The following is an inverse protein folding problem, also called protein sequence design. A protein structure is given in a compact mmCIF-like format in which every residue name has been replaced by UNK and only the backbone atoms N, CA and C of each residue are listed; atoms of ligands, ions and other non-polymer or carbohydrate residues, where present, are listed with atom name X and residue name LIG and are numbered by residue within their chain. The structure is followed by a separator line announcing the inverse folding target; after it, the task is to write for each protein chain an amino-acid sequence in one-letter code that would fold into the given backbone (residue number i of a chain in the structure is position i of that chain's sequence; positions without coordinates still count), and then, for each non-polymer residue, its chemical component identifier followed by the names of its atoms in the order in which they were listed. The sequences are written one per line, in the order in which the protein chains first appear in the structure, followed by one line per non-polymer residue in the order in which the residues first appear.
data_IF_947969655888
#
_entry.id   IF_947969655888
#
_cell.length_a   1.000
_cell.length_b   1.000
_cell.length_c   1.000
_cell.angle_alpha   90.00
_cell.angle_beta   90.00
_cell.angle_gamma   90.00
#
_symmetry.space_group_name_H-M   'P 1'
#
loop_
_entity.id
_entity.type
_entity.pdbx_description
1 polymer ?
#
# COMPACT_ATOMS: atom_id res chain seq x y z
N UNK A 1 -33.91 13.20 -21.56
CA UNK A 1 -33.40 12.30 -21.26
C UNK A 1 -31.89 12.37 -20.59
N UNK A 2 -31.35 13.25 -19.39
CA UNK A 2 -30.56 13.44 -18.66
C UNK A 2 -30.16 12.38 -18.35
N UNK A 3 -28.27 11.94 -19.43
CA UNK A 3 -27.53 11.09 -18.98
C UNK A 3 -26.99 11.85 -17.27
N UNK A 4 -27.53 10.70 -16.36
CA UNK A 4 -26.65 11.26 -15.21
C UNK A 4 -24.90 10.64 -15.62
N UNK A 5 -24.34 11.75 -15.92
CA UNK A 5 -23.12 11.74 -15.98
C UNK A 5 -22.21 10.75 -14.60
N UNK A 6 -22.32 9.35 -14.73
CA UNK A 6 -22.08 8.72 -13.45
C UNK A 6 -20.55 9.20 -13.27
N UNK A 7 -20.39 9.41 -11.87
CA UNK A 7 -18.54 9.55 -11.43
C UNK A 7 -17.87 8.67 -11.01
N UNK A 8 -16.58 9.07 -11.73
CA UNK A 8 -15.40 8.62 -11.58
C UNK A 8 -15.48 7.52 -10.92
N UNK A 9 -15.78 7.96 -9.37
CA UNK A 9 -15.79 7.12 -8.43
C UNK A 9 -17.09 6.19 -8.40
N UNK A 10 -17.83 5.98 -9.06
CA UNK A 10 -18.96 5.14 -9.20
C UNK A 10 -18.48 4.38 -10.22
N UNK A 11 -18.04 4.68 -11.29
CA UNK A 11 -17.20 3.84 -12.68
C UNK A 11 -16.50 3.16 -11.72
N UNK A 12 -15.26 3.60 -11.16
CA UNK A 12 -14.23 2.73 -10.78
C UNK A 12 -14.62 1.77 -9.60
N UNK A 13 -15.63 1.68 -8.75
CA UNK A 13 -15.67 1.14 -8.07
C UNK A 13 -16.90 0.00 -8.57
N UNK A 14 -17.54 -0.01 -9.53
CA UNK A 14 -18.19 -1.24 -10.21
C UNK A 14 -17.05 -2.39 -10.56
N UNK A 15 -15.96 -2.00 -10.73
CA UNK A 15 -15.13 -3.00 -11.35
C UNK A 15 -14.76 -3.39 -10.39
N UNK A 16 -14.30 -2.57 -9.68
CA UNK A 16 -12.61 -2.42 -8.55
C UNK A 16 -13.21 -2.37 -7.33
N UNK A 17 -12.56 -3.28 -5.68
CA UNK A 17 -13.07 -3.09 -4.83
C UNK A 17 -11.43 -2.67 -4.23
N UNK A 18 -11.10 -1.28 -3.33
CA UNK A 18 -9.90 -0.87 -2.41
C UNK A 18 -9.90 -1.33 -1.08
N UNK A 19 -8.88 -1.80 -0.82
CA UNK A 19 -8.62 -2.47 0.79
C UNK A 19 -7.28 -1.75 1.06
N UNK A 20 -7.61 -1.82 2.72
CA UNK A 20 -6.46 -1.47 3.42
C UNK A 20 -6.13 -3.17 3.68
N UNK A 21 -5.37 -3.78 3.20
CA UNK A 21 -4.28 -5.19 3.55
C UNK A 21 -3.86 -5.67 5.26
N UNK A 22 -4.97 -6.19 6.04
CA UNK A 22 -5.06 -5.68 7.32
C UNK A 22 -4.59 -7.62 7.63
N UNK A 23 -5.20 -7.97 6.75
CA UNK A 23 -5.12 -9.91 7.19
C UNK A 23 -4.35 -10.18 6.19
N UNK A 24 -3.44 -11.63 6.45
CA UNK A 24 -2.61 -12.44 6.07
C UNK A 24 -2.91 -12.43 4.71
N UNK A 25 -4.23 -12.87 4.26
CA UNK A 25 -4.77 -12.90 3.11
C UNK A 25 -4.56 -11.84 1.71
N UNK A 26 -4.96 -10.71 2.66
CA UNK A 26 -4.96 -9.30 1.87
C UNK A 26 -3.29 -8.76 1.51
N UNK A 27 -2.40 -9.14 2.64
CA UNK A 27 -1.00 -9.06 2.63
C UNK A 27 -0.17 -9.92 1.50
N UNK A 28 -0.59 -11.41 1.49
CA UNK A 28 -0.44 -12.15 0.26
C UNK A 28 -1.04 -11.38 -1.06
N UNK A 29 -2.01 -11.11 -1.05
CA UNK A 29 -2.68 -10.43 -2.09
C UNK A 29 -1.47 -9.55 -2.81
N UNK A 30 -1.15 -8.61 -1.90
CA UNK A 30 0.26 -7.37 -2.02
C UNK A 30 1.40 -7.62 -2.77
N UNK A 31 1.92 -9.00 -2.04
CA UNK A 31 2.60 -9.32 -2.18
C UNK A 31 2.75 -10.29 -3.24
N UNK A 32 1.98 -10.72 -4.10
CA UNK A 32 1.55 -10.92 -4.92
C UNK A 32 1.83 -10.02 -6.10
N UNK A 33 0.99 -9.17 -5.75
CA UNK A 33 1.60 -7.93 -7.26
C UNK A 33 2.74 -7.19 -7.30
N UNK A 34 2.75 -7.00 -6.38
CA UNK A 34 4.83 -6.74 -5.96
C UNK A 34 5.45 -8.04 -7.11
N UNK A 35 5.24 -8.76 -6.43
CA UNK A 35 6.18 -10.26 -7.26
C UNK A 35 5.95 -10.04 -8.93
N UNK A 36 4.55 -9.78 -9.55
CA UNK A 36 4.28 -9.44 -11.12
C UNK A 36 5.21 -8.44 -11.54
N UNK A 37 5.18 -7.09 -10.76
CA UNK A 37 5.73 -6.02 -11.19
C UNK A 37 7.42 -6.24 -10.87
N UNK A 38 7.63 -6.30 -9.86
CA UNK A 38 8.83 -6.15 -9.58
C UNK A 38 10.01 -6.95 -9.89
N UNK A 39 9.51 -8.53 -9.79
CA UNK A 39 10.39 -9.48 -10.02
C UNK A 39 10.68 -10.27 -11.83
N UNK A 40 8.94 -10.13 -12.01
CA UNK A 40 8.54 -10.87 -13.28
C UNK A 40 9.01 -9.62 -14.20
N UNK A 41 8.42 -7.92 -13.93
CA UNK A 41 8.30 -7.90 -15.13
C UNK A 41 9.43 -6.64 -15.15
N UNK A 42 9.85 -6.21 -14.08
CA UNK A 42 10.69 -4.95 -13.91
C UNK A 42 12.32 -5.82 -13.68
N UNK A 43 12.46 -6.84 -13.27
CA UNK A 43 13.33 -7.50 -12.88
C UNK A 43 14.27 -6.74 -11.55
N UNK A 44 13.78 -5.85 -10.99
CA UNK A 44 14.44 -5.06 -9.77
C UNK A 44 14.83 -6.38 -8.88
N UNK A 45 13.95 -7.24 -8.39
CA UNK A 45 14.45 -7.86 -7.79
C UNK A 45 14.42 -9.14 -7.83
N UNK A 46 15.54 -10.26 -7.34
CA UNK A 46 15.63 -11.68 -7.93
C UNK A 46 14.26 -12.73 -7.91
N UNK A 47 13.63 -13.29 -8.35
CA UNK A 47 12.58 -14.02 -8.65
C UNK A 47 12.91 -15.14 -7.78
N UNK A 48 14.02 -15.63 -7.84
CA UNK A 48 14.03 -17.04 -6.63
C UNK A 48 14.21 -16.83 -5.32
N UNK A 49 14.26 -15.54 -5.23
CA UNK A 49 14.97 -15.05 -3.93
C UNK A 49 12.96 -14.81 -2.90
N UNK A 50 11.94 -15.48 -3.95
CA UNK A 50 10.65 -14.68 -3.11
C UNK A 50 9.85 -16.45 -3.77
N UNK A 51 9.88 -17.16 -2.41
CA UNK A 51 9.27 -18.13 -2.31
C UNK A 51 7.40 -17.68 -2.53
N UNK A 52 7.42 -18.79 -2.88
CA UNK A 52 5.73 -18.67 -3.27
C UNK A 52 5.28 -17.85 -4.20
N UNK A 53 6.07 -17.64 -4.88
CA UNK A 53 6.24 -15.79 -6.20
C UNK A 53 5.36 -14.75 -4.50
N UNK A 54 5.62 -14.79 -3.66
CA UNK A 54 5.72 -13.13 -2.75
C UNK A 54 6.85 -12.71 -2.48
N UNK A 55 6.89 -11.43 -2.85
CA UNK A 55 7.88 -10.89 -2.84
C UNK A 55 7.74 -9.76 -1.20
N UNK A 56 7.95 -9.90 -0.81
CA UNK A 56 8.93 -9.31 0.56
C UNK A 56 9.96 -8.84 0.77
N UNK A 57 10.17 -7.39 1.41
CA UNK A 57 11.56 -7.38 1.92
C UNK A 57 11.09 -6.71 3.76
N UNK A 58 12.79 -6.57 4.45
CA UNK A 58 12.15 -6.18 5.24
C UNK A 58 11.91 -4.92 6.31
N UNK A 59 11.26 -4.53 5.16
CA UNK A 59 10.53 -3.30 5.58
C UNK A 59 9.01 -3.47 5.88
N UNK A 60 8.94 -4.55 5.59
CA UNK A 60 7.43 -5.00 5.41
C UNK A 60 6.45 -5.36 6.94
N UNK A 61 7.63 -5.49 7.66
CA UNK A 61 7.15 -5.87 9.07
C UNK A 61 6.54 -4.57 9.59
N UNK A 62 7.02 -3.13 9.35
CA UNK A 62 6.91 -1.84 9.71
C UNK A 62 6.06 -1.52 8.63
N UNK A 63 5.53 -1.92 8.16
CA UNK A 63 4.38 -1.13 6.64
C UNK A 63 3.06 -1.46 6.93
N UNK A 64 2.37 -0.42 6.06
CA UNK A 64 1.22 -0.47 5.95
C UNK A 64 0.89 -0.79 4.10
N UNK A 65 -0.46 -1.34 4.36
CA UNK A 65 -0.07 -1.21 2.90
C UNK A 65 -1.97 -1.24 2.36
N UNK A 66 -2.06 -1.07 1.04
CA UNK A 66 -3.49 -1.15 0.11
C UNK A 66 -3.46 -1.86 -1.04
N UNK A 67 -4.50 -2.18 -1.41
CA UNK A 67 -4.33 -3.54 -2.79
C UNK A 67 -5.28 -2.60 -3.62
N UNK A 68 -5.92 -2.71 -4.69
CA UNK A 68 -7.29 -2.60 -5.57
C UNK A 68 -7.06 -3.79 -6.17
N UNK A 69 -8.35 -4.16 -6.21
CA UNK A 69 -8.57 -5.90 -6.15
C UNK A 69 -9.84 -5.69 -7.09
N UNK A 70 -9.79 -6.46 -8.73
CA UNK A 70 -10.57 -6.29 -9.53
C UNK A 70 -11.75 -7.77 -9.04
N UNK A 71 -12.71 -6.60 -9.27
CA UNK A 71 -14.19 -7.60 -8.13
C UNK A 71 -14.79 -9.03 -8.98
N UNK A 72 -14.68 -9.07 -10.18
CA UNK A 72 -15.08 -9.90 -11.55
C UNK A 72 -14.26 -11.10 -11.28
N UNK A 73 -13.10 -11.07 -11.18
CA UNK A 73 -11.85 -12.23 -11.12
C UNK A 73 -11.23 -12.72 -9.59
N UNK A 74 -11.46 -12.01 -9.00
CA UNK A 74 -10.64 -11.35 -7.58
C UNK A 74 -9.04 -10.99 -8.05
N UNK A 75 -8.57 -10.62 -9.15
CA UNK A 75 -7.35 -10.18 -9.39
C UNK A 75 -6.73 -9.27 -8.50
N UNK A 76 -5.55 -9.28 -7.63
CA UNK A 76 -5.44 -7.99 -7.28
C UNK A 76 -4.52 -7.27 -8.55
N UNK A 77 -5.36 -6.12 -8.85
CA UNK A 77 -4.79 -5.06 -9.85
C UNK A 77 -3.72 -4.19 -9.61
N UNK A 78 -3.91 -3.79 -8.54
CA UNK A 78 -2.35 -2.79 -7.68
C UNK A 78 -2.41 -2.69 -6.32
N UNK A 79 -0.82 -2.13 -6.02
CA UNK A 79 -1.08 -2.00 -4.85
C UNK A 79 -0.01 -0.79 -4.37
N UNK A 80 0.19 -0.30 -2.85
CA UNK A 80 1.06 0.74 -2.08
C UNK A 80 1.52 -0.32 -1.05
N UNK A 81 2.72 0.63 -0.71
CA UNK A 81 3.25 0.47 0.87
C UNK A 81 3.60 1.46 1.22
N UNK A 82 3.18 1.99 2.89
CA UNK A 82 3.52 3.24 3.37
C UNK A 82 4.86 2.24 4.65
N UNK A 83 6.02 2.64 4.37
CA UNK A 83 6.75 2.51 5.87
C UNK A 83 6.72 3.51 6.59
N UNK A 84 6.72 2.69 7.90
CA UNK A 84 6.59 3.37 8.90
C UNK A 84 7.26 4.06 9.17
N UNK A 85 8.18 5.86 9.72
CA UNK A 85 9.57 5.71 10.04
C UNK A 85 9.68 6.12 11.94
N UNK A 86 10.20 5.70 12.44
CA UNK A 86 10.55 6.22 14.42
C UNK A 86 11.61 6.58 14.46
N UNK A 87 11.96 6.93 15.55
CA UNK A 87 13.27 7.56 16.19
C UNK A 87 14.42 5.96 15.89
N UNK A 88 14.00 4.90 15.95
CA UNK A 88 15.05 3.56 15.81
C UNK A 88 14.50 3.53 14.46
N UNK A 89 13.45 3.50 13.83
CA UNK A 89 13.27 2.82 12.34
C UNK A 89 13.52 3.80 11.25
N UNK A 90 14.57 3.38 10.36
CA UNK A 90 15.05 4.06 8.90
C UNK A 90 13.79 3.54 8.04
N UNK A 91 14.03 4.85 7.39
CA UNK A 91 12.80 4.73 5.78
C UNK A 91 13.52 3.74 4.91
N UNK A 92 13.28 2.85 3.97
CA UNK A 92 14.32 2.04 3.02
C UNK A 92 14.88 3.16 1.97
N UNK A 93 14.85 4.49 1.38
CA UNK A 93 15.51 5.45 1.16
C UNK A 93 16.42 5.85 2.06
N UNK A 94 16.19 6.30 3.25
CA UNK A 94 17.42 6.34 4.21
C UNK A 94 18.79 5.14 4.47
N UNK A 95 18.52 4.14 4.21
CA UNK A 95 19.28 2.50 4.31
C UNK A 95 19.99 3.17 3.19
N UNK A 96 19.13 3.10 1.80
CA UNK A 96 19.59 2.72 0.33
C UNK A 96 20.32 4.01 -0.40
N UNK A 97 19.78 4.67 0.39
CA UNK A 97 20.07 6.49 -0.59
C UNK A 97 20.32 7.45 0.09
N UNK A 98 21.11 7.16 1.25
CA UNK A 98 21.12 8.64 2.21
C UNK A 98 21.78 9.13 1.63
N UNK A 99 23.23 9.54 0.82
CA UNK A 99 23.66 10.45 0.33
C UNK A 99 23.15 11.48 -0.46
N UNK A 100 22.03 10.83 -1.12
CA UNK A 100 20.78 11.53 -2.17
C UNK A 100 19.94 12.37 -1.49
N UNK A 101 19.67 12.11 0.31
CA UNK A 101 18.54 12.65 0.62
C UNK A 101 18.95 14.30 1.01
N UNK A 102 18.28 15.13 1.20
CA UNK A 102 18.62 16.65 1.90
C UNK A 102 18.78 16.19 3.52
N UNK A 103 19.59 15.97 4.30
CA UNK A 103 19.55 15.81 5.16
C UNK A 103 19.18 16.82 6.20
N UNK A 104 18.88 18.01 5.76
CA UNK A 104 18.36 19.25 6.62
C UNK A 104 16.96 18.86 6.61
N UNK A 105 16.31 18.82 5.42
CA UNK A 105 14.98 17.93 5.62
C UNK A 105 14.39 17.04 6.48
N UNK A 106 15.24 15.82 6.14
CA UNK A 106 14.93 15.09 7.23
C UNK A 106 15.38 15.27 8.61
N UNK A 107 16.12 16.07 9.07
CA UNK A 107 16.47 16.10 10.73
C UNK A 107 15.04 17.52 11.08
N UNK A 108 14.90 17.99 10.09
CA UNK A 108 13.21 19.14 10.93
C UNK A 108 12.23 17.88 11.29
N UNK A 109 12.30 16.69 11.17
CA UNK A 109 11.66 15.96 11.77
C UNK A 109 12.26 14.86 13.60
N UNK A 110 13.40 15.17 13.57
CA UNK A 110 13.97 15.02 14.62
C UNK A 110 13.28 14.82 15.61
N UNK A 111 12.90 13.76 16.98
CA UNK A 111 11.64 13.80 17.92
C UNK A 111 10.48 13.65 17.62
N UNK A 112 9.82 13.87 16.69
CA UNK A 112 8.35 13.25 15.89
C UNK A 112 8.61 12.67 14.71
N UNK A 113 9.54 11.72 14.13
CA UNK A 113 10.15 10.60 13.25
C UNK A 113 8.92 9.80 13.17
N UNK A 114 7.86 9.65 14.17
CA UNK A 114 6.50 8.83 14.22
C UNK A 114 5.20 9.67 13.71
N UNK A 115 5.60 10.92 12.73
CA UNK A 115 4.79 11.49 11.87
C UNK A 115 5.17 11.76 10.26
N UNK A 116 5.96 10.87 9.96
CA UNK A 116 6.91 10.56 9.17
C UNK A 116 6.48 9.06 8.32
N UNK A 117 6.30 9.25 6.73
CA UNK A 117 6.34 7.62 6.51
C UNK A 117 7.09 7.85 5.24
N UNK A 118 7.46 6.52 4.31
CA UNK A 118 8.08 6.47 3.09
C UNK A 118 6.73 5.78 2.18
N UNK A 119 6.27 6.38 0.67
CA UNK A 119 5.45 5.47 -0.06
C UNK A 119 6.54 5.05 -0.77
N UNK A 120 6.25 3.45 -0.91
CA UNK A 120 6.74 2.34 -1.56
C UNK A 120 6.63 1.43 -2.66
N UNK A 121 6.94 0.28 -3.34
CA UNK A 121 6.55 -0.64 -3.69
C UNK A 121 5.15 -0.42 -4.40
N UNK A 122 5.20 1.05 -5.38
CA UNK A 122 3.43 1.21 -5.99
C UNK A 122 3.61 0.51 -7.08
N UNK A 123 2.82 -0.63 -7.00
CA UNK A 123 2.62 -1.44 -8.36
C UNK A 123 1.39 -1.54 -8.79
N UNK A 124 1.23 -1.29 -10.51
CA UNK A 124 -0.05 -1.29 -10.95
C UNK A 124 0.07 -2.64 -12.30
N UNK A 125 -0.32 -4.08 -11.90
CA UNK A 125 -0.50 -4.93 -12.87
C UNK A 125 -0.72 -4.59 -13.98
N UNK A 126 0.48 -5.74 -15.07
CA UNK A 126 0.31 -5.41 -16.88
C UNK A 126 -1.11 -5.25 -17.26
N UNK A 127 -2.08 -6.27 -16.62
CA UNK A 127 -3.25 -6.60 -16.82
C UNK A 127 -4.49 -5.59 -16.74
N UNK A 128 -3.91 -4.73 -15.73
CA UNK A 128 -5.02 -2.92 -15.26
C UNK A 128 -4.23 -2.07 -15.99
N UNK A 129 -3.31 -2.40 -17.20
CA UNK A 129 -2.51 -1.01 -17.71
C UNK A 129 -3.23 -0.79 -19.13
N UNK A 130 -3.85 0.62 -19.34
CA UNK A 130 -4.05 0.77 -20.59
C UNK A 130 -2.76 0.33 -21.96
N UNK A 131 -3.35 -0.41 -22.95
CA UNK A 131 -1.99 -0.25 -24.15
C UNK A 131 -2.65 0.09 -25.25
N UNK A 132 -2.51 1.19 -25.55
CA UNK A 132 -2.45 1.74 -27.05
C UNK A 132 -1.14 1.17 -27.96
N UNK A 133 -1.22 0.49 -28.30
CA UNK A 133 -0.16 -0.23 -30.09
C UNK A 133 1.76 -0.23 -29.54
N UNK A 134 1.70 -0.76 -28.08
CA UNK A 134 2.88 -1.42 -27.52
C UNK A 134 2.80 -2.88 -28.12
N UNK A 135 3.24 -2.72 -29.28
CA UNK A 135 4.49 -4.08 -30.09
C UNK A 135 5.60 -3.95 -28.96
N UNK A 136 6.10 -5.07 -28.35
CA UNK A 136 7.11 -5.47 -27.49
C UNK A 136 6.71 -5.50 -26.31
N UNK A 137 5.76 -6.66 -25.65
CA UNK A 137 6.53 -7.00 -24.02
C UNK A 137 6.87 -8.26 -24.43
N UNK A 138 8.05 -8.54 -24.00
CA UNK A 138 9.49 -9.89 -24.35
C UNK A 138 8.52 -11.16 -23.25
N UNK A 139 7.37 -11.10 -22.92
CA UNK A 139 6.85 -12.42 -22.24
C UNK A 139 5.42 -12.20 -22.32
N UNK A 140 5.15 -13.38 -23.09
CA UNK A 140 3.88 -13.59 -23.47
C UNK A 140 2.71 -13.67 -22.86
N UNK A 141 1.15 -13.58 -23.55
CA UNK A 141 0.48 -14.56 -23.33
C UNK A 141 -0.21 -14.64 -21.41
N UNK A 142 -1.24 -12.97 -21.29
CA UNK A 142 -2.16 -13.38 -20.55
C UNK A 142 -3.31 -12.38 -21.33
N UNK A 143 -3.56 -13.12 -22.14
CA UNK A 143 -4.80 -12.98 -22.89
C UNK A 143 -5.89 -14.02 -22.58
N UNK A 144 -5.91 -14.18 -21.18
CA UNK A 144 -7.33 -14.95 -20.91
C UNK A 144 -8.32 -14.38 -20.25
N UNK A 145 -8.52 -12.97 -19.92
CA UNK A 145 -9.11 -12.08 -19.39
C UNK A 145 -9.61 -11.32 -20.15
N UNK A 146 -11.03 -11.72 -20.86
CA UNK A 146 -12.20 -11.03 -21.69
C UNK A 146 -12.47 -9.65 -21.28
N UNK A 147 -11.94 -8.64 -20.76
CA UNK A 147 -12.63 -7.55 -20.22
C UNK A 147 -13.46 -6.79 -21.31
N UNK A 148 -14.64 -6.08 -20.66
CA UNK A 148 -15.52 -5.59 -21.54
C UNK A 148 -15.00 -4.20 -21.81
N UNK A 149 -15.18 -3.17 -22.59
CA UNK A 149 -15.07 -2.04 -23.70
C UNK A 149 -14.90 -0.98 -22.48
N UNK A 150 -16.01 -0.97 -21.69
CA UNK A 150 -16.65 -0.43 -20.23
C UNK A 150 -15.69 -0.42 -19.47
N UNK A 151 -14.85 -1.16 -19.05
CA UNK A 151 -13.99 -1.86 -18.08
C UNK A 151 -12.88 -1.41 -17.98
N UNK A 152 -12.21 -1.23 -19.69
CA UNK A 152 -11.82 -1.25 -19.99
C UNK A 152 -10.73 0.41 -20.21
N UNK A 153 -11.67 1.04 -19.84
CA UNK A 153 -11.67 2.38 -19.82
C UNK A 153 -11.23 3.45 -18.17
N UNK A 154 -11.76 2.25 -17.49
CA UNK A 154 -11.33 2.45 -15.41
C UNK A 154 -9.74 2.31 -15.72
N UNK A 155 -8.97 0.85 -16.17
CA UNK A 155 -7.53 0.64 -16.09
C UNK A 155 -6.79 2.07 -15.73
N UNK A 156 -6.98 3.13 -16.57
CA UNK A 156 -5.88 4.11 -16.15
C UNK A 156 -6.02 4.78 -14.89
N UNK A 157 -7.40 4.35 -13.89
CA UNK A 157 -7.74 5.32 -12.78
C UNK A 157 -7.11 3.89 -11.59
N UNK A 158 -6.49 2.70 -11.85
CA UNK A 158 -5.92 1.46 -11.28
C UNK A 158 -4.78 2.37 -10.41
N UNK A 159 -3.95 3.02 -11.41
CA UNK A 159 -2.66 4.01 -10.92
C UNK A 159 -3.18 4.88 -9.91
N UNK A 160 -4.08 5.92 -9.91
CA UNK A 160 -4.67 6.94 -9.38
C UNK A 160 -5.65 6.62 -8.30
N UNK A 161 -6.06 5.55 -8.38
CA UNK A 161 -7.03 5.27 -7.08
C UNK A 161 -5.84 4.29 -5.67
N UNK A 162 -5.14 3.63 -6.71
CA UNK A 162 -3.37 3.07 -5.54
C UNK A 162 -2.59 4.41 -4.90
N UNK A 163 -2.34 5.54 -5.74
CA UNK A 163 -2.03 6.94 -5.30
C UNK A 163 -2.60 7.27 -4.28
N UNK A 164 -3.95 7.67 -4.12
CA UNK A 164 -5.20 7.84 -3.62
C UNK A 164 -5.28 7.05 -2.31
N UNK A 165 -5.42 6.05 -2.69
CA UNK A 165 -5.55 4.90 -1.24
C UNK A 165 -4.16 5.27 -0.64
N UNK A 166 -3.02 5.16 -0.84
CA UNK A 166 -1.78 5.44 -0.40
C UNK A 166 -2.07 6.70 0.72
N UNK A 167 -2.48 8.20 0.15
CA UNK A 167 -2.62 9.20 0.55
C UNK A 167 -3.52 9.37 1.94
N UNK A 168 -4.48 8.51 1.64
CA UNK A 168 -5.71 8.53 2.18
C UNK A 168 -5.43 7.30 3.71
N UNK A 169 -4.51 6.49 3.32
CA UNK A 169 -3.82 5.47 4.67
C UNK A 169 -2.86 6.00 5.54
N UNK A 170 -2.02 7.39 4.69
CA UNK A 170 -0.92 7.91 5.61
C UNK A 170 -2.17 8.68 6.79
N UNK A 171 -3.12 9.67 6.19
CA UNK A 171 -3.98 10.69 6.85
C UNK A 171 -4.50 9.48 8.01
N UNK A 172 -5.30 8.29 7.62
CA UNK A 172 -5.90 7.65 8.88
C UNK A 172 -4.88 6.79 9.96
N UNK A 173 -3.43 6.69 9.14
CA UNK A 173 -2.30 6.24 10.29
C UNK A 173 -1.96 7.66 11.16
N UNK A 174 -1.95 8.61 10.72
CA UNK A 174 -1.53 10.03 11.25
C UNK A 174 0.06 10.04 11.34
N UNK A 175 0.19 9.79 9.38
CA UNK A 175 1.60 10.01 9.14
C UNK A 175 1.61 10.95 7.92
N UNK A 176 1.14 12.04 8.42
CA UNK A 176 1.11 13.20 7.37
C UNK A 176 2.36 13.57 6.36
N UNK A 177 3.54 13.16 6.67
CA UNK A 177 4.44 13.96 6.10
C UNK A 177 5.35 12.66 5.34
N UNK A 178 5.12 12.65 4.50
CA UNK A 178 5.12 11.65 3.31
C UNK A 178 6.44 11.39 2.28
N UNK A 179 8.11 10.82 2.04
CA UNK A 179 9.00 10.49 1.45
C UNK A 179 8.43 9.71 0.40
N UNK A 180 9.11 9.88 -0.81
CA UNK A 180 8.88 8.57 -1.82
C UNK A 180 10.24 8.81 -2.51
N UNK A 181 10.92 8.18 -3.06
CA UNK A 181 11.85 7.70 -4.14
C UNK A 181 11.47 7.47 -5.30
N UNK A 182 11.42 8.03 -6.36
CA UNK A 182 10.61 8.25 -7.84
C UNK A 182 11.56 8.56 -8.73
N UNK A 183 11.47 7.94 -9.76
CA UNK A 183 11.54 8.95 -11.18
C UNK A 183 11.14 10.56 -11.46
N UNK A 184 12.38 11.20 -11.95
CA UNK A 184 12.33 12.36 -11.70
C UNK A 184 11.14 13.03 -12.63
N UNK A 185 10.35 11.91 -13.23
CA UNK A 185 9.64 12.99 -14.31
C UNK A 185 8.20 12.27 -13.66
N UNK A 186 8.42 12.04 -12.87
CA UNK A 186 6.88 11.06 -12.23
C UNK A 186 5.76 12.42 -11.54
N UNK A 187 6.75 13.24 -10.76
CA UNK A 187 5.75 14.29 -10.04
C UNK A 187 5.32 15.12 -11.02
N UNK A 188 6.02 15.47 -11.78
CA UNK A 188 5.42 16.45 -13.17
C UNK A 188 4.07 15.77 -14.02
N UNK A 189 3.87 14.36 -13.75
CA UNK A 189 2.50 13.77 -13.98
C UNK A 189 1.54 13.92 -13.45
N UNK A 190 1.88 13.62 -11.84
CA UNK A 190 1.27 13.77 -10.73
C UNK A 190 0.26 14.96 -10.52
N UNK A 191 1.32 16.17 -10.85
CA UNK A 191 0.66 17.72 -11.33
C UNK A 191 -0.64 17.52 -11.80
N UNK A 192 -0.80 16.88 -12.83
CA UNK A 192 -1.99 16.90 -13.98
C UNK A 192 -3.27 16.22 -12.68
N UNK A 193 -3.17 15.71 -11.39
CA UNK A 193 -4.45 15.10 -10.34
C UNK A 193 -4.16 16.18 -9.74
N UNK A 194 -3.31 17.65 -9.47
CA UNK A 194 -3.24 18.11 -8.45
C UNK A 194 -2.23 17.89 -7.41
N UNK A 195 -1.45 16.85 -7.95
CA UNK A 195 -0.64 16.35 -6.32
C UNK A 195 0.58 16.91 -6.55
N UNK A 196 1.07 17.63 -5.34
CA UNK A 196 2.35 18.63 -5.55
C UNK A 196 3.24 17.75 -4.53
N UNK A 197 4.39 16.97 -5.14
CA UNK A 197 5.51 16.44 -4.74
C UNK A 197 6.61 17.45 -5.01
N UNK A 198 7.45 17.81 -3.61
CA UNK A 198 8.35 18.99 -4.09
C UNK A 198 10.01 18.10 -3.55
N UNK A 199 10.96 18.44 -4.37
CA UNK A 199 12.15 17.40 -4.24
C UNK A 199 12.40 17.43 -2.94
N UNK A 200 13.37 16.73 -2.44
CA UNK A 200 14.05 16.36 -1.08
C UNK A 200 15.14 15.59 -0.98
N UNK A 201 16.01 16.11 -2.43
CA UNK A 201 17.63 15.64 -2.20
C UNK A 201 18.05 15.82 -3.61
N UNK A 202 18.77 14.91 -3.71
CA UNK A 202 19.43 14.75 -4.98
C UNK A 202 18.92 13.68 -6.45
N UNK A 203 19.59 13.25 -6.93
CA UNK A 203 19.23 12.52 -8.40
C UNK A 203 20.01 11.69 -8.15
N UNK A 204 20.05 9.92 -8.34
CA UNK A 204 20.91 9.11 -7.68
C UNK A 204 20.14 7.51 -8.82
N UNK A 205 21.79 6.92 -9.22
CA UNK A 205 21.60 5.45 -9.19
C UNK A 205 20.83 4.46 -8.55
N UNK A 206 19.51 4.47 -8.74
CA UNK A 206 18.80 3.14 -7.83
C UNK A 206 17.34 2.41 -8.46
N UNK A 207 18.06 1.48 -9.16
CA UNK A 207 17.26 1.00 -10.20
C UNK A 207 16.83 2.00 -10.96
N UNK A 208 17.58 2.49 -11.79
CA UNK A 208 17.63 3.56 -12.71
C UNK A 208 18.16 4.72 -12.32
N UNK A 209 17.61 5.54 -12.92
CA UNK A 209 17.85 7.36 -12.12
C UNK A 209 16.32 7.71 -11.29
N UNK A 210 16.52 8.33 -10.05
CA UNK A 210 15.87 8.36 -8.93
C UNK A 210 16.02 9.37 -8.57
N UNK A 211 15.12 10.35 -7.79
CA UNK A 211 15.03 11.02 -7.05
C UNK A 211 13.97 11.21 -5.63
N UNK A 212 14.82 11.90 -4.43
CA UNK A 212 13.81 11.76 -3.43
C UNK A 212 12.99 12.92 -3.47
N UNK A 213 11.57 12.73 -2.64
CA UNK A 213 10.36 14.06 -2.83
C UNK A 213 10.06 13.53 -1.46
N UNK A 214 9.41 14.64 -1.23
CA UNK A 214 8.59 15.15 -0.02
C UNK A 214 7.26 15.66 -0.39
N UNK A 215 6.36 15.44 0.71
CA UNK A 215 4.96 16.58 0.29
C UNK A 215 4.43 16.21 2.05
N UNK A 216 3.61 16.89 2.34
CA UNK A 216 2.70 16.99 3.37
C UNK A 216 1.25 16.24 2.79
N UNK A 217 0.16 15.22 3.36
CA UNK A 217 -0.61 14.44 2.62
C UNK A 217 -1.72 15.31 2.49
N UNK A 218 -1.88 16.31 3.75
CA UNK A 218 -3.73 17.33 3.74
C UNK A 218 -2.91 18.19 2.69
N UNK A 219 -1.65 18.87 2.58
CA UNK A 219 -1.40 19.58 1.52
C UNK A 219 -1.76 19.13 0.17
N UNK A 220 -1.14 18.24 -0.17
CA UNK A 220 -1.35 17.34 -1.44
C UNK A 220 -2.75 17.42 -2.13
N UNK A 221 -3.82 16.99 -0.88
CA UNK A 221 -5.21 16.15 -0.48
C UNK A 221 -5.80 17.76 -1.37
N UNK A 222 -5.72 18.76 -0.56
CA UNK A 222 -5.95 20.10 -0.88
C UNK A 222 -6.20 20.68 -2.25
N UNK A 223 -4.79 20.21 -3.17
CA UNK A 223 -4.67 21.01 -4.08
C UNK A 223 -4.95 19.77 -5.55
N UNK A 224 -6.11 18.65 -5.46
CA UNK A 224 -6.51 18.09 -5.70
C UNK A 224 -7.66 18.36 -6.79
N UNK A 225 -7.29 18.29 -7.95
CA UNK A 225 -8.45 18.31 -8.68
C UNK A 225 -10.01 17.98 -8.30
N UNK A 226 -11.11 18.49 -8.36
CA UNK A 226 -12.26 17.82 -8.09
C UNK A 226 -12.84 16.52 -8.20
N UNK A 227 -12.70 15.73 -9.18
CA UNK A 227 -12.62 14.68 -9.14
C UNK A 227 -11.73 13.41 -8.27
N UNK A 228 -10.63 13.65 -8.23
CA UNK A 228 -9.78 13.07 -7.48
C UNK A 228 -9.55 13.63 -5.82
N UNK A 229 -10.23 14.48 -5.53
CA UNK A 229 -11.02 14.90 -4.06
C UNK A 229 -11.72 14.08 -3.50
N UNK A 230 -13.10 13.96 -4.54
CA UNK A 230 -14.46 12.95 -4.54
C UNK A 230 -13.60 11.57 -4.62
N UNK A 231 -13.14 10.90 -4.87
CA UNK A 231 -12.26 9.63 -5.08
C UNK A 231 -11.22 9.32 -3.71
N UNK A 232 -10.72 10.35 -3.26
CA UNK A 232 -9.91 10.61 -2.33
C UNK A 232 -10.95 10.04 -1.20
N UNK A 233 -11.73 11.23 -1.09
CA UNK A 233 -13.20 11.17 0.09
C UNK A 233 -13.68 9.90 0.44
N UNK A 234 -14.01 9.26 -0.51
CA UNK A 234 -14.81 7.84 -0.69
C UNK A 234 -13.57 6.88 -0.32
N UNK A 235 -12.44 7.11 -0.68
CA UNK A 235 -11.54 5.36 -0.37
C UNK A 235 -10.88 6.37 1.51
N UNK A 236 -10.95 7.17 1.68
CA UNK A 236 -10.61 7.65 3.03
C UNK A 236 -12.28 7.30 3.70
N UNK A 237 -13.19 7.39 3.68
CA UNK A 237 -14.67 7.16 4.24
C UNK A 237 -14.64 5.71 4.57
N UNK A 238 -14.06 4.59 3.33
CA UNK A 238 -14.07 3.35 3.50
C UNK A 238 -13.13 2.77 3.88
N UNK A 239 -11.76 3.32 4.23
CA UNK A 239 -10.92 2.73 4.99
C UNK A 239 -10.88 3.34 6.66
N UNK A 240 -12.10 4.24 6.79
CA UNK A 240 -12.05 4.36 8.24
C UNK A 240 -13.23 3.59 8.83
N UNK A 241 -13.89 2.84 8.26
CA UNK A 241 -14.82 1.76 8.65
C UNK A 241 -14.63 0.61 8.65
N UNK A 242 -13.37 -0.01 7.84
CA UNK A 242 -12.53 -1.00 8.03
C UNK A 242 -11.98 -1.07 9.83
N UNK A 243 -11.23 0.54 9.50
CA UNK A 243 -10.24 0.15 10.42
C UNK A 243 -11.22 -0.15 12.19
N UNK A 244 -12.41 0.26 11.43
CA UNK A 244 -12.98 0.31 13.42
C UNK A 244 -14.02 -1.01 13.65
N UNK A 245 -14.08 -1.75 12.28
CA UNK A 245 -14.34 -2.76 12.29
C UNK A 245 -13.68 -3.54 13.14
N UNK A 246 -12.31 -3.90 12.67
CA UNK A 246 -11.51 -4.35 12.88
C UNK A 246 -11.42 -4.63 14.23
N UNK A 247 -10.79 -3.42 14.60
CA UNK A 247 -10.77 -2.62 16.09
C UNK A 247 -11.80 -3.55 17.38
N UNK A 248 -13.39 -3.76 16.80
CA UNK A 248 -14.29 -3.85 17.62
C UNK A 248 -14.29 -5.46 17.79
N UNK A 249 -13.83 -6.41 16.35
CA UNK A 249 -13.69 -7.61 16.03
C UNK A 249 -12.15 -8.26 17.52
N UNK A 250 -11.30 -7.02 16.96
CA UNK A 250 -10.17 -7.47 18.10
C UNK A 250 -10.81 -7.47 19.37
N UNK A 251 -11.00 -6.27 19.54
CA UNK A 251 -11.30 -5.89 21.37
C UNK A 251 -12.86 -7.24 22.05
N UNK A 252 -13.46 -8.14 20.89
CA UNK A 252 -14.59 -9.41 21.04
C UNK A 252 -13.95 -10.18 21.89
N UNK A 253 -12.74 -10.54 20.47
CA UNK A 253 -12.34 -11.83 20.84
C UNK A 253 -10.82 -11.67 22.12
N UNK A 254 -10.52 -10.46 22.51
CA UNK A 254 -9.74 -10.78 24.01
C UNK A 254 -10.80 -10.41 25.41
N UNK A 255 -12.17 -10.70 24.79
CA UNK A 255 -12.46 -11.42 26.13
C UNK A 255 -13.06 -12.35 26.27
N UNK A 256 -11.65 -13.32 26.81
CA UNK A 256 -12.15 -14.65 27.49
C UNK A 256 -12.77 -14.52 28.72
N UNK A 257 -13.74 -14.67 28.83
CA UNK A 257 -14.39 -15.18 30.23
C UNK A 257 -13.69 -15.78 31.32
N UNK A 258 -13.26 -14.89 32.67
CA UNK A 258 -12.62 -15.69 33.57
C UNK A 258 -12.78 -16.85 33.77
N UNK A 259 -11.94 -17.14 33.74
CA UNK A 259 -12.07 -19.19 34.15
C UNK A 259 -11.99 -19.01 35.61
N UNK A 260 -13.31 -19.62 36.11
CA UNK A 260 -13.68 -19.91 37.40
C UNK A 260 -12.44 -20.44 37.74
N UNK A 261 -11.27 -20.60 38.19
CA UNK A 261 -10.64 -21.86 39.19
C UNK A 261 -11.62 -22.62 40.15
N UNK A 262 -11.75 -23.90 39.62
CA UNK A 262 -12.63 -24.77 40.84
C UNK A 262 -11.82 -25.24 41.98
N UNK A 263 -12.32 -24.64 43.45
CA UNK A 263 -11.84 -24.43 44.78
C UNK A 263 -11.02 -26.19 44.65
N UNK A 264 -10.17 -26.21 45.20
CA UNK A 264 -8.98 -27.36 45.28
C UNK A 264 -9.81 -27.60 46.77
N UNK A 265 -10.53 -28.92 46.50
CA UNK A 265 -10.64 -29.86 47.14
C UNK A 265 -9.13 -30.89 47.43
N UNK A 266 -8.98 -30.50 49.33
CA UNK A 266 -7.71 -31.18 49.38
C UNK A 266 -7.68 -32.59 49.05
N UNK A 267 -6.18 -33.24 48.47
CA UNK A 267 -6.41 -34.97 48.73
C UNK A 267 -5.38 -35.23 49.28
N UNK A 268 -5.16 -35.97 50.10
CA UNK A 268 -4.26 -36.43 51.15
C UNK A 268 -2.77 -36.55 50.55
N UNK A 269 -1.59 -36.92 51.33
CA UNK A 269 -0.59 -37.26 51.40
C UNK A 269 0.07 -38.83 50.81
N UNK A 270 -0.22 -38.98 49.93
CA UNK A 270 0.70 -40.23 49.78
C UNK A 270 0.71 -40.15 47.73
N UNK A 271 1.45 -40.56 47.29
CA UNK A 271 1.92 -40.62 45.85
C UNK A 271 2.50 -39.41 45.05
N UNK A 272 3.76 -38.79 45.71
CA UNK A 272 5.25 -38.14 44.64
C UNK A 272 5.71 -39.64 44.34
N UNK A 273 5.94 -38.78 42.48
CA UNK A 273 7.05 -39.53 41.82
C UNK A 273 6.52 -40.40 40.56
N UNK A 274 6.89 -39.15 39.52
CA UNK A 274 7.76 -39.83 38.65
C UNK A 274 7.49 -38.61 37.26
N UNK A 275 8.96 -38.00 37.33
CA UNK A 275 10.00 -37.53 36.03
C UNK A 275 8.88 -37.13 34.65
N UNK A 276 9.51 -35.51 34.31
CA UNK A 276 10.43 -35.29 33.66
C UNK A 276 11.20 -36.49 32.65
N UNK A 277 10.77 -36.46 31.66
CA UNK A 277 11.07 -36.02 30.00
C UNK A 277 10.73 -35.00 29.51
#
# INVERSE_FOLDING_TARGET
MDKKNTSLVEEFQRYFTIEQALTQEQLNSVYRVRYRVYCEEFQYEPADACPNQLETDEFDVHSRHCVVVHKATGMPAGCARLVLADEQRLMPMERHCASAIDQQLLRSFDGRRDTVCEFSRLGVDGAFRRRPGERESRFGEISALEFSSREQRTFPLVAMATILSALALSELIGRPHCFAMMEPFLPRLLRRSGLLARPAGQETEYHGIRSPFYWETREGVSTLEPEFKEFYDAILADFSVSATSERRAASTQSATPARVQPRRRGWSPFTQALLAN
#
